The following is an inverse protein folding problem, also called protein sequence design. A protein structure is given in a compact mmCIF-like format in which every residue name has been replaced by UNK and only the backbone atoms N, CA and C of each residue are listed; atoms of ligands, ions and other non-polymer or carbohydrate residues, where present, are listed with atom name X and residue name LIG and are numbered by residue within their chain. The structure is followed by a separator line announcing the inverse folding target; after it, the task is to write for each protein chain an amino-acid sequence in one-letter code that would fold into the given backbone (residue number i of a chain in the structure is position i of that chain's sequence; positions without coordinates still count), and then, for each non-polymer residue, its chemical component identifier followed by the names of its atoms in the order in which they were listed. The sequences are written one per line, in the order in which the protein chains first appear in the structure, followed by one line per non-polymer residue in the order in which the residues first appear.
data_IF_354413598496
#
_entry.id   IF_354413598496
#
_cell.length_a   1.000
_cell.length_b   1.000
_cell.length_c   1.000
_cell.angle_alpha   90.00
_cell.angle_beta   90.00
_cell.angle_gamma   90.00
#
_symmetry.space_group_name_H-M   'P 1'
#
loop_
_entity.id
_entity.type
_entity.pdbx_description
1 polymer ?
#
# COMPACT_ATOMS: atom_id res chain seq x y z
N UNK A 1 -4.94 -7.23 16.84
CA UNK A 1 -3.91 -7.00 16.56
C UNK A 1 -3.80 -6.60 15.32
N UNK A 2 -2.70 -6.01 14.63
CA UNK A 2 -2.62 -5.64 12.75
C UNK A 2 -1.18 -6.19 12.36
N UNK A 3 -1.28 -6.01 10.99
CA UNK A 3 -0.53 -6.29 9.93
C UNK A 3 -0.67 -5.66 8.96
N UNK A 4 0.55 -5.22 8.72
CA UNK A 4 0.73 -4.20 7.04
C UNK A 4 0.94 -4.66 6.23
N UNK A 5 0.84 -4.89 4.70
CA UNK A 5 1.24 -5.54 3.85
C UNK A 5 1.98 -4.07 3.02
N UNK A 6 2.79 -4.00 1.99
CA UNK A 6 3.45 -2.73 1.87
C UNK A 6 3.77 -3.38 -0.09
N UNK A 7 3.59 -2.76 -0.86
CA UNK A 7 3.39 -3.41 -2.32
C UNK A 7 4.88 -3.07 -2.83
N UNK A 8 5.39 -3.32 -3.60
CA UNK A 8 6.22 -2.86 -4.64
C UNK A 8 6.07 -2.48 -5.46
N UNK A 9 6.98 -1.41 -6.13
CA UNK A 9 6.62 -1.25 -7.76
C UNK A 9 5.29 -1.26 -8.20
N UNK A 10 4.16 -0.75 -6.88
CA UNK A 10 2.90 -0.22 -7.07
C UNK A 10 2.38 0.23 -8.49
N UNK A 11 2.38 1.19 -8.88
CA UNK A 11 1.48 1.32 -10.13
C UNK A 11 2.54 0.88 -11.34
N UNK A 12 4.13 0.67 -11.31
CA UNK A 12 4.55 -0.10 -12.28
C UNK A 12 4.03 -1.32 -12.63
N UNK A 13 3.34 -2.41 -11.55
CA UNK A 13 3.16 -3.44 -11.66
C UNK A 13 1.69 -3.56 -12.41
N UNK A 14 1.35 -2.48 -12.92
CA UNK A 14 0.00 -2.36 -14.06
C UNK A 14 0.24 -2.30 -15.38
N UNK A 15 0.44 -3.08 -16.66
CA UNK A 15 0.54 -2.04 -17.83
C UNK A 15 -0.75 -1.54 -18.31
N UNK A 16 0.29 -0.60 -19.17
CA UNK A 16 -0.87 0.31 -20.00
C UNK A 16 -0.91 0.08 -21.36
N UNK A 17 -2.10 -0.44 -21.52
CA UNK A 17 -2.94 -0.96 -23.09
C UNK A 17 -1.79 -0.45 -24.12
N UNK A 18 -1.00 -1.11 -25.16
CA UNK A 18 -0.18 -0.22 -26.16
C UNK A 18 -1.15 0.67 -26.97
N UNK A 19 -2.48 0.44 -26.89
CA UNK A 19 -3.13 2.03 -27.54
C UNK A 19 -2.65 2.96 -26.71
N UNK A 20 -2.34 2.96 -25.91
CA UNK A 20 -2.18 4.61 -25.00
C UNK A 20 -0.96 4.72 -24.48
N UNK A 21 0.35 3.96 -24.63
CA UNK A 21 1.72 4.17 -24.68
C UNK A 21 2.14 5.19 -25.02
N UNK A 22 1.86 5.70 -26.01
CA UNK A 22 2.14 7.00 -27.04
C UNK A 22 2.21 7.96 -26.10
N UNK A 23 0.66 8.04 -25.09
CA UNK A 23 0.22 9.64 -24.63
C UNK A 23 1.87 9.47 -23.42
N UNK A 24 2.34 8.41 -22.80
CA UNK A 24 3.59 8.36 -22.21
C UNK A 24 5.03 8.32 -22.61
N UNK A 25 5.19 9.04 -23.63
CA UNK A 25 6.31 9.48 -24.54
C UNK A 25 7.18 10.55 -23.94
N UNK A 26 8.64 10.40 -23.75
CA UNK A 26 9.57 10.73 -23.32
C UNK A 26 11.01 11.11 -23.74
N UNK A 27 11.19 12.06 -23.77
CA UNK A 27 13.12 12.12 -24.34
C UNK A 27 13.96 11.98 -23.06
N UNK A 28 15.14 11.37 -23.57
CA UNK A 28 16.45 10.94 -22.98
C UNK A 28 17.46 10.92 -23.74
N UNK A 29 18.38 11.41 -23.72
CA UNK A 29 19.39 11.20 -24.24
C UNK A 29 19.35 11.28 -26.36
N UNK A 30 18.95 11.79 -26.48
CA UNK A 30 18.49 11.96 -28.39
C UNK A 30 17.49 10.90 -28.67
N UNK A 31 17.15 9.97 -27.53
CA UNK A 31 16.56 9.24 -27.96
C UNK A 31 14.96 9.24 -27.24
N UNK A 32 13.93 8.58 -27.83
CA UNK A 32 12.14 8.92 -27.52
C UNK A 32 12.05 7.40 -27.03
N UNK A 33 11.82 7.75 -25.93
CA UNK A 33 11.08 5.94 -25.08
C UNK A 33 9.53 6.03 -24.69
N UNK A 34 9.13 5.47 -24.56
CA UNK A 34 7.75 4.86 -23.68
C UNK A 34 7.35 4.42 -22.80
N UNK A 35 6.44 4.69 -22.16
CA UNK A 35 6.49 3.75 -20.99
C UNK A 35 5.51 2.89 -21.16
N UNK A 36 5.74 1.58 -20.65
CA UNK A 36 4.50 0.34 -20.88
C UNK A 36 3.55 -0.11 -19.71
N UNK A 37 4.01 0.81 -18.92
CA UNK A 37 3.12 0.49 -17.38
C UNK A 37 2.92 1.76 -16.57
N UNK A 38 2.34 1.89 -15.85
CA UNK A 38 1.33 2.88 -15.56
C UNK A 38 2.04 3.78 -14.37
N UNK A 39 2.65 4.86 -14.30
CA UNK A 39 3.52 6.22 -14.44
C UNK A 39 3.06 6.44 -13.18
N UNK A 40 3.92 7.13 -12.46
CA UNK A 40 3.49 8.33 -11.47
C UNK A 40 3.64 9.56 -11.91
N UNK A 41 2.71 10.05 -11.26
CA UNK A 41 1.79 11.71 -11.67
C UNK A 41 0.92 11.72 -12.48
N UNK A 42 0.41 10.24 -13.06
CA UNK A 42 -1.00 9.96 -13.73
C UNK A 42 -1.72 10.24 -13.04
N UNK A 43 -2.85 11.44 -13.49
CA UNK A 43 -4.27 11.08 -12.38
C UNK A 43 -5.16 10.07 -12.14
N UNK A 44 -5.53 9.65 -13.09
CA UNK A 44 -6.57 8.83 -13.17
C UNK A 44 -5.72 7.19 -12.33
N UNK A 45 -4.31 7.34 -12.22
CA UNK A 45 -3.69 6.18 -11.84
C UNK A 45 -4.06 5.29 -10.31
N UNK A 46 -4.08 6.39 -8.82
CA UNK A 46 -4.86 5.86 -8.20
C UNK A 46 -6.00 5.36 -8.10
N UNK A 47 -7.05 5.64 -9.20
CA UNK A 47 -8.28 5.53 -9.40
C UNK A 47 -8.27 3.91 -10.37
N UNK A 48 -7.75 3.58 -10.87
CA UNK A 48 -7.34 2.32 -11.70
C UNK A 48 -7.17 1.11 -10.75
N UNK A 49 -5.61 2.10 -10.00
CA UNK A 49 -4.98 0.60 -9.19
C UNK A 49 -6.04 0.38 -7.82
N UNK A 50 -6.83 0.97 -7.27
CA UNK A 50 -8.52 0.60 -6.53
C UNK A 50 -8.90 -0.35 -6.82
N UNK A 51 -9.44 0.04 -8.44
CA UNK A 51 -10.11 -0.96 -9.33
C UNK A 51 -9.77 -2.14 -9.26
N UNK A 52 -8.44 -1.97 -8.81
CA UNK A 52 -7.47 -3.54 -9.22
C UNK A 52 -7.41 -4.10 -7.84
N UNK A 53 -7.26 -3.42 -7.24
CA UNK A 53 -7.60 -3.73 -5.60
C UNK A 53 -8.71 -4.69 -4.88
N UNK A 54 -9.13 -3.76 -5.95
CA UNK A 54 -11.08 -4.41 -5.23
C UNK A 54 -12.00 -5.68 -5.26
N UNK A 55 -11.30 -6.14 -6.38
CA UNK A 55 -11.86 -7.65 -5.97
C UNK A 55 -11.13 -8.63 -4.97
N UNK A 56 -9.62 -8.56 -4.60
CA UNK A 56 -8.58 -8.81 -4.42
C UNK A 56 -9.36 -8.78 -2.68
N UNK A 57 -9.99 -7.21 -2.55
CA UNK A 57 -10.15 -7.21 -0.77
C UNK A 57 -11.75 -7.71 -0.94
N UNK A 58 -12.50 -8.06 -1.52
CA UNK A 58 -13.65 -8.29 -1.51
C UNK A 58 -13.91 -9.77 -1.37
N UNK A 59 -12.96 -10.66 -1.79
CA UNK A 59 -12.16 -12.07 -1.60
C UNK A 59 -12.15 -12.04 -0.39
N UNK A 60 -10.97 -11.82 0.30
CA UNK A 60 -10.56 -11.60 1.66
C UNK A 60 -12.08 -11.35 2.64
N UNK A 61 -12.63 -10.64 2.06
CA UNK A 61 -13.77 -9.81 3.24
C UNK A 61 -14.77 -10.64 3.28
N UNK A 62 -14.72 -11.73 2.19
CA UNK A 62 -15.87 -12.62 2.20
C UNK A 62 -15.07 -14.06 2.73
N UNK A 63 -14.47 -13.92 2.89
CA UNK A 63 -13.83 -14.91 4.44
C UNK A 63 -13.46 -14.67 5.36
N UNK A 64 -14.56 -13.41 5.98
CA UNK A 64 -14.13 -12.62 7.73
C UNK A 64 -12.84 -11.94 7.81
N UNK A 65 -12.44 -11.87 6.79
CA UNK A 65 -10.79 -11.15 6.81
C UNK A 65 -11.07 -9.44 6.91
N UNK A 66 -11.00 -8.77 8.01
CA UNK A 66 -10.91 -7.31 8.19
C UNK A 66 -9.92 -6.99 7.78
N UNK A 67 -10.06 -5.65 6.76
CA UNK A 67 -8.83 -5.27 6.13
C UNK A 67 -9.26 -3.58 5.70
N UNK A 68 -8.25 -2.42 5.83
CA UNK A 68 -8.35 -1.89 4.70
C UNK A 68 -7.36 -1.22 3.63
N UNK A 69 -7.41 -1.23 2.54
CA UNK A 69 -6.27 -1.22 1.38
C UNK A 69 -6.76 0.36 0.93
N UNK A 70 -5.64 0.97 1.29
CA UNK A 70 -4.94 2.13 0.20
C UNK A 70 -3.89 2.39 -0.55
N UNK A 71 -4.56 2.17 -2.13
CA UNK A 71 -3.18 2.27 -2.59
C UNK A 71 -2.09 0.97 -2.80
N UNK A 72 -1.51 1.22 -2.33
CA UNK A 72 -0.25 0.05 -1.74
C UNK A 72 -0.24 -0.53 -0.72
N UNK A 73 -0.70 0.55 0.76
CA UNK A 73 -0.61 0.31 1.80
C UNK A 73 -1.84 -0.39 1.98
N UNK A 74 -1.61 -1.68 2.50
CA UNK A 74 -2.80 -2.54 2.95
C UNK A 74 -2.77 -3.11 4.41
N UNK A 75 -3.94 -2.72 5.04
CA UNK A 75 -4.06 -2.88 6.87
C UNK A 75 -4.64 -4.86 6.77
N UNK A 76 -4.47 -5.31 7.14
CA UNK A 76 -5.03 -6.01 8.47
C UNK A 76 -5.51 -6.24 9.93
N UNK A 77 -6.83 -6.40 10.18
CA UNK A 77 -7.12 -6.50 11.19
C UNK A 77 -7.69 -7.87 12.43
N UNK A 78 -7.17 -8.53 13.26
CA UNK A 78 -7.57 -9.74 13.97
C UNK A 78 -7.79 -9.45 15.03
N UNK A 79 -8.40 -10.21 16.00
CA UNK A 79 -8.61 -10.01 17.99
C UNK A 79 -7.45 -10.99 18.62
N UNK A 80 -7.42 -12.27 17.25
CA UNK A 80 -6.21 -13.28 17.59
C UNK A 80 -5.11 -12.47 16.42
N UNK A 81 -3.81 -13.22 17.19
CA UNK A 81 -2.55 -12.88 16.44
C UNK A 81 -2.62 -14.10 15.61
N UNK A 82 -2.37 -15.23 16.04
CA UNK A 82 -2.10 -16.25 15.74
C UNK A 82 -3.68 -16.59 14.05
N UNK A 83 -4.89 -15.88 14.46
CA UNK A 83 -5.73 -16.34 13.27
C UNK A 83 -4.87 -14.91 12.33
N UNK A 84 -4.54 -13.59 12.95
CA UNK A 84 -4.52 -12.71 11.99
C UNK A 84 -3.33 -13.17 10.64
N UNK A 85 -2.21 -14.27 11.83
CA UNK A 85 -1.03 -14.41 11.15
C UNK A 85 -1.34 -14.97 10.07
N UNK A 86 -2.06 -16.25 10.07
CA UNK A 86 -3.25 -17.17 9.13
C UNK A 86 -3.61 -16.42 7.69
N UNK A 87 -4.51 -15.56 8.55
CA UNK A 87 -4.89 -14.62 7.04
C UNK A 87 -3.99 -13.31 6.41
N UNK A 88 -2.90 -12.84 7.14
CA UNK A 88 -2.17 -12.38 6.28
C UNK A 88 -0.98 -13.16 5.68
N UNK A 89 -0.63 -14.12 5.58
CA UNK A 89 -0.20 -15.25 4.51
C UNK A 89 -1.20 -15.59 3.63
N UNK A 90 -2.39 -15.66 3.85
CA UNK A 90 -3.25 -15.88 2.81
C UNK A 90 -3.36 -15.07 1.90
N UNK A 91 -3.51 -13.74 2.71
CA UNK A 91 -3.26 -12.75 1.28
C UNK A 91 -2.18 -12.31 0.98
N UNK A 92 -1.04 -12.30 1.61
CA UNK A 92 0.34 -12.14 0.71
C UNK A 92 0.40 -13.40 -0.11
N UNK A 93 0.06 -14.74 -0.32
CA UNK A 93 0.09 -15.69 -1.24
C UNK A 93 -0.80 -15.02 -2.30
N UNK A 94 -2.20 -14.65 -2.34
CA UNK A 94 -3.47 -14.16 -2.80
C UNK A 94 -2.42 -13.14 -3.72
N UNK A 95 -1.76 -11.95 -3.30
CA UNK A 95 -1.39 -10.95 -4.24
C UNK A 95 -0.20 -10.77 -5.15
N UNK A 96 0.74 -12.39 -4.25
CA UNK A 96 1.60 -12.94 -4.91
C UNK A 96 1.09 -13.67 -6.72
N UNK A 97 -0.04 -14.41 -6.38
CA UNK A 97 -0.36 -15.38 -7.22
C UNK A 97 -0.87 -13.98 -7.96
N UNK A 98 -1.43 -12.81 -8.36
CA UNK A 98 -2.39 -11.85 -8.97
C UNK A 98 -1.36 -11.29 -9.61
N UNK A 99 0.36 -11.17 -9.08
CA UNK A 99 1.50 -10.79 -9.72
C UNK A 99 2.01 -9.45 -8.74
N UNK A 100 1.44 -9.08 -7.78
CA UNK A 100 2.08 -8.56 -6.95
C UNK A 100 3.14 -8.70 -6.16
N UNK A 101 4.44 -8.05 -6.27
CA UNK A 101 5.51 -7.85 -5.34
C UNK A 101 5.10 -7.27 -3.89
N UNK A 102 4.87 -8.07 -2.97
CA UNK A 102 5.34 -7.45 -1.92
C UNK A 102 6.79 -6.99 -1.15
N UNK A 103 6.95 -6.11 -0.50
CA UNK A 103 7.72 -5.28 -0.06
C UNK A 103 8.04 -5.88 1.50
N UNK A 104 8.42 -6.94 1.69
CA UNK A 104 8.92 -7.22 3.00
C UNK A 104 9.37 -6.65 3.88
N UNK A 105 10.56 -5.42 3.60
CA UNK A 105 11.54 -4.50 4.05
C UNK A 105 10.11 -3.20 4.69
N UNK A 106 9.42 -2.86 4.37
CA UNK A 106 8.09 -2.21 4.50
C UNK A 106 7.68 -2.41 5.03
N UNK A 107 6.57 -4.03 5.07
CA UNK A 107 5.90 -4.53 5.54
C UNK A 107 5.74 -4.91 6.94
N UNK A 108 4.83 -5.11 7.79
CA UNK A 108 4.98 -5.58 9.15
C UNK A 108 3.99 -6.75 9.12
N UNK A 109 4.45 -7.80 8.43
CA UNK A 109 4.11 -9.49 8.62
C UNK A 109 3.78 -10.10 9.62
N UNK A 110 4.27 -9.63 10.49
CA UNK A 110 3.79 -10.37 11.95
C UNK A 110 2.86 -9.39 12.34
N UNK A 111 1.58 -10.05 13.34
CA UNK A 111 0.63 -9.27 13.85
C UNK A 111 1.35 -8.42 15.46
N UNK A 112 0.90 -7.41 15.25
CA UNK A 112 1.42 -6.09 16.56
C UNK A 112 0.42 -5.66 16.72
N UNK A 113 0.54 -4.82 17.77
CA UNK A 113 -0.74 -3.82 18.90
C UNK A 113 -0.50 -2.57 18.19
N UNK A 114 0.45 -1.87 17.71
CA UNK A 114 0.76 -0.66 17.52
C UNK A 114 1.89 -1.20 15.97
N UNK A 115 1.38 0.02 14.88
CA UNK A 115 1.72 0.09 13.55
C UNK A 115 1.80 1.10 13.19
N UNK A 116 2.78 1.71 11.70
CA UNK A 116 2.77 2.80 11.48
C UNK A 116 1.66 2.50 10.14
N UNK A 117 1.02 3.27 9.71
CA UNK A 117 -0.08 3.17 8.58
C UNK A 117 -0.38 4.71 8.22
N UNK A 118 -0.44 5.09 7.09
CA UNK A 118 -0.38 6.10 6.07
C UNK A 118 0.17 7.22 7.05
N UNK A 119 1.00 6.87 7.41
CA UNK A 119 1.99 8.16 8.00
C UNK A 119 1.45 8.44 9.44
N UNK A 120 0.52 7.86 10.10
CA UNK A 120 0.38 7.74 11.34
C UNK A 120 1.07 6.29 12.18
N UNK A 121 0.80 6.81 13.76
CA UNK A 121 1.25 5.21 14.87
C UNK A 121 -0.42 5.10 15.34
N UNK A 122 -1.00 3.83 14.84
CA UNK A 122 -2.29 3.36 15.06
C UNK A 122 -1.98 2.58 16.05
N UNK A 123 -2.73 2.21 17.75
CA UNK A 123 -2.20 1.95 18.56
C UNK A 123 -3.31 1.26 18.64
N UNK A 124 -3.50 -0.18 18.70
CA UNK A 124 -4.85 -0.92 18.93
C UNK A 124 -5.37 -1.24 20.39
N UNK A 125 -3.80 -1.20 21.42
CA UNK A 125 -4.26 -1.03 23.14
C UNK A 125 -5.07 0.20 23.14
N UNK A 126 -4.27 1.03 23.44
CA UNK A 126 -4.82 2.48 23.95
C UNK A 126 -6.08 3.15 22.92
N UNK A 127 -6.50 2.48 21.72
CA UNK A 127 -7.57 2.84 20.68
C UNK A 127 -7.03 4.44 19.94
N UNK A 128 -5.80 4.53 20.28
CA UNK A 128 -5.17 6.20 19.70
C UNK A 128 -4.86 6.32 18.34
N UNK A 129 -4.98 7.20 17.79
CA UNK A 129 -3.75 7.49 16.36
C UNK A 129 -3.04 9.00 17.00
N UNK A 130 -1.97 8.42 16.86
CA UNK A 130 -0.67 9.65 16.73
C UNK A 130 0.21 9.74 15.61
N UNK A 131 0.96 10.89 15.55
CA UNK A 131 2.25 11.56 14.96
C UNK A 131 2.98 10.45 14.74
N UNK A 132 3.51 9.91 14.27
CA UNK A 132 5.18 9.53 14.32
C UNK A 132 6.36 10.67 15.70
N UNK A 133 7.09 10.19 16.08
CA UNK A 133 7.74 11.20 17.32
C UNK A 133 8.30 12.42 15.86
N UNK A 134 9.26 11.50 14.60
CA UNK A 134 10.24 12.05 14.05
C UNK A 134 8.89 13.24 13.37
N UNK A 135 7.84 13.31 12.48
CA UNK A 135 7.09 14.03 12.34
C UNK A 135 6.40 15.32 13.08
N UNK A 136 6.31 14.77 14.31
CA UNK A 136 5.77 15.72 15.78
C UNK A 136 6.99 16.79 15.66
N UNK A 137 8.75 16.03 16.17
CA UNK A 137 9.76 17.02 15.99
C UNK A 137 9.49 17.83 15.31
N UNK A 138 9.39 17.79 13.54
CA UNK A 138 9.20 17.93 12.60
C UNK A 138 7.95 19.34 12.42
N UNK A 139 7.42 19.44 13.06
CA UNK A 139 6.36 19.98 12.97
C UNK A 139 6.19 20.78 14.10
N UNK A 140 7.12 20.63 15.02
CA UNK A 140 7.16 21.57 16.49
C UNK A 140 8.38 22.74 15.69
N UNK A 141 9.19 22.09 15.07
CA UNK A 141 10.27 23.29 14.15
C UNK A 141 9.69 23.97 13.86
N UNK A 142 8.25 23.42 12.73
CA UNK A 142 8.32 24.69 11.57
C UNK A 142 7.42 25.44 12.39
N UNK A 143 6.38 25.37 13.89
CA UNK A 143 5.82 25.96 14.71
C UNK A 143 6.54 27.55 15.69
N UNK A 144 8.26 26.87 15.54
CA UNK A 144 8.98 27.91 15.79
C UNK A 144 9.32 29.03 15.66
N UNK A 145 9.66 28.58 14.33
CA UNK A 145 9.52 29.57 13.16
C UNK A 145 8.81 31.04 12.59
N UNK A 146 7.84 30.87 13.49
CA UNK A 146 6.72 31.29 12.89
C UNK A 146 6.29 32.29 14.54
#
# INVERSE_FOLDING_TARGET
FMTKIDLSNSFHSIPIAPRHCHFFLFHWKEELWQWTCMVFGLASAPWVFTKILRPFAACLRSQGVRLLVYLDDILLMGSSAERLQEQTEVAVHLLTALGFQVNRGKSTLTPTQSIEYLGFVVCARSLTLALPARKTAMALLKCRKW
#
